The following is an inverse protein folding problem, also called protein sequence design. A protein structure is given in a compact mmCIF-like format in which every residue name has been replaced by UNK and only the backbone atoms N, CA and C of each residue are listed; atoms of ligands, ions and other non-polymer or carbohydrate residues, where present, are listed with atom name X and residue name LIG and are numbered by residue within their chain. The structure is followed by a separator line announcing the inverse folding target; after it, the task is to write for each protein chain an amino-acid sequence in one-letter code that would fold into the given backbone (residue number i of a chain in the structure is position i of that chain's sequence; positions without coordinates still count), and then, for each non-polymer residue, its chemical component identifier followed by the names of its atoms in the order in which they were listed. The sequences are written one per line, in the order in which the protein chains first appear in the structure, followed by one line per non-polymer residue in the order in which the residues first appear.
data_IF_435984317029
#
_entry.id   IF_435984317029
#
_cell.length_a   1.000
_cell.length_b   1.000
_cell.length_c   1.000
_cell.angle_alpha   90.00
_cell.angle_beta   90.00
_cell.angle_gamma   90.00
#
_symmetry.space_group_name_H-M   'P 1'
#
loop_
_entity.id
_entity.type
_entity.pdbx_description
1 polymer ?
#
# COMPACT_ATOMS: atom_id res chain seq x y z
N UNK A 1 4.13 -24.32 11.60
CA UNK A 1 5.55 -23.67 11.32
C UNK A 1 4.95 -22.35 10.62
N UNK A 2 4.85 -21.27 11.47
CA UNK A 2 4.99 -20.05 11.11
C UNK A 2 6.43 -19.22 10.74
N UNK A 3 6.72 -19.51 9.30
CA UNK A 3 7.86 -18.39 8.71
C UNK A 3 7.33 -17.22 8.75
N UNK A 4 7.60 -16.29 9.91
CA UNK A 4 7.27 -15.14 9.91
C UNK A 4 8.55 -14.38 8.84
N UNK A 5 8.43 -14.73 7.34
CA UNK A 5 9.14 -13.77 6.77
C UNK A 5 9.23 -12.16 6.88
N UNK A 6 10.57 -11.63 8.25
CA UNK A 6 10.38 -10.26 8.61
C UNK A 6 10.86 -9.51 7.57
N UNK A 7 10.81 -8.80 7.01
CA UNK A 7 12.00 -7.73 6.62
C UNK A 7 13.22 -7.12 7.13
N UNK A 8 13.74 -8.22 6.45
CA UNK A 8 15.16 -8.39 6.63
C UNK A 8 16.16 -6.64 6.73
N UNK A 9 17.34 -6.40 7.54
CA UNK A 9 18.20 -5.36 7.71
C UNK A 9 19.19 -5.76 7.23
N UNK A 10 19.91 -5.40 5.82
CA UNK A 10 21.19 -6.02 5.70
C UNK A 10 22.08 -4.66 5.22
N UNK A 11 22.99 -4.56 5.61
CA UNK A 11 24.37 -3.99 5.12
C UNK A 11 25.17 -3.95 3.85
N UNK A 12 25.20 -3.37 2.72
CA UNK A 12 25.63 -3.62 1.24
C UNK A 12 26.83 -3.10 1.39
N UNK A 13 28.44 -3.39 0.79
CA UNK A 13 29.25 -2.71 0.76
C UNK A 13 30.43 -2.48 1.39
N UNK A 14 31.16 -2.51 1.30
CA UNK A 14 32.70 -2.34 2.33
C UNK A 14 32.95 -0.70 2.45
N UNK A 15 33.68 -0.68 3.82
CA UNK A 15 33.85 1.33 4.38
C UNK A 15 33.00 2.32 4.07
N UNK A 16 33.42 3.34 3.04
CA UNK A 16 32.42 4.94 3.11
C UNK A 16 31.48 4.11 1.88
N UNK A 17 31.39 3.17 1.23
CA UNK A 17 30.56 2.69 0.16
C UNK A 17 29.26 1.68 0.96
N UNK A 18 29.17 1.56 2.63
CA UNK A 18 28.22 0.47 3.11
C UNK A 18 26.63 1.31 2.83
N UNK A 19 25.67 0.65 1.80
CA UNK A 19 24.33 0.79 1.93
C UNK A 19 23.47 0.18 2.68
N UNK A 20 22.54 0.83 3.40
CA UNK A 20 21.62 -0.05 4.42
C UNK A 20 20.41 -0.33 3.42
N UNK A 21 20.15 -1.53 3.12
CA UNK A 21 18.99 -2.16 2.90
C UNK A 21 18.06 -3.16 3.70
N UNK A 22 16.51 -2.66 2.98
CA UNK A 22 15.81 -3.58 3.64
C UNK A 22 15.27 -4.83 2.44
N UNK A 23 15.02 -6.02 2.90
CA UNK A 23 14.58 -7.13 2.19
C UNK A 23 13.21 -8.00 2.77
N UNK A 24 12.55 -8.57 1.83
CA UNK A 24 11.00 -9.39 2.37
C UNK A 24 10.52 -9.60 1.91
N UNK A 25 9.55 -10.16 1.59
CA UNK A 25 7.88 -10.07 0.74
C UNK A 25 7.56 -8.61 1.13
N UNK A 26 7.47 -8.46 -0.17
CA UNK A 26 6.46 -6.72 -0.40
C UNK A 26 5.70 -7.15 -1.09
N UNK A 27 4.88 -8.38 -1.27
CA UNK A 27 3.32 -8.49 -2.11
C UNK A 27 3.44 -10.23 -1.53
N UNK A 28 2.05 -10.27 -1.60
CA UNK A 28 1.48 -11.43 -1.20
C UNK A 28 0.35 -11.63 -1.66
N UNK A 29 -0.16 -12.60 -2.77
CA UNK A 29 -1.07 -13.01 -3.73
C UNK A 29 -2.15 -14.14 -3.25
N UNK A 30 -3.37 -13.99 -3.37
CA UNK A 30 -3.92 -15.59 -3.30
C UNK A 30 -4.41 -15.71 -1.53
N UNK A 31 -3.75 -14.96 -1.00
CA UNK A 31 -4.27 -14.89 0.83
C UNK A 31 -4.79 -13.49 1.18
N UNK A 32 -6.13 -14.06 2.04
CA UNK A 32 -6.95 -12.63 2.50
C UNK A 32 -6.08 -11.83 3.63
N UNK A 33 -5.52 -10.54 3.38
CA UNK A 33 -5.30 -9.70 4.29
C UNK A 33 -5.86 -8.96 5.07
N UNK A 34 -5.33 -8.23 5.97
CA UNK A 34 -5.69 -7.94 7.49
C UNK A 34 -7.11 -6.69 6.86
N UNK A 35 -7.25 -6.34 5.81
CA UNK A 35 -8.25 -5.04 5.42
C UNK A 35 -8.91 -5.93 4.77
N UNK A 36 -9.39 -7.35 4.84
CA UNK A 36 -10.11 -8.33 4.05
C UNK A 36 -10.03 -8.32 2.58
N UNK A 37 -9.09 -7.78 1.75
CA UNK A 37 -9.08 -7.96 0.24
C UNK A 37 -7.74 -9.34 0.08
N UNK A 38 -8.31 -9.69 -1.28
CA UNK A 38 -7.42 -10.78 -1.90
C UNK A 38 -7.21 -10.36 -2.63
N UNK A 39 -5.54 -10.25 -3.38
CA UNK A 39 -4.68 -9.78 -4.48
C UNK A 39 -5.12 -11.44 -5.44
N UNK A 40 -5.45 -11.40 -6.50
CA UNK A 40 -4.70 -12.52 -7.40
C UNK A 40 -3.64 -12.80 -8.11
N UNK A 41 -3.28 -13.39 -8.01
CA UNK A 41 -1.58 -13.76 -8.28
C UNK A 41 -1.39 -13.39 -9.84
N UNK A 42 -1.99 -13.74 -10.69
CA UNK A 42 -1.71 -12.94 -11.96
C UNK A 42 -1.75 -11.78 -12.12
N UNK A 43 -2.69 -11.19 -11.37
CA UNK A 43 -2.67 -9.31 -11.51
C UNK A 43 -1.44 -9.07 -10.71
N UNK A 44 -1.37 -9.66 -9.70
CA UNK A 44 0.11 -8.82 -8.77
C UNK A 44 1.14 -9.04 -10.00
N UNK A 45 1.54 -10.39 -10.00
CA UNK A 45 2.91 -10.40 -11.44
C UNK A 45 2.36 -9.83 -12.65
N UNK A 46 1.13 -9.43 -13.55
CA UNK A 46 1.18 -8.32 -14.28
C UNK A 46 1.47 -6.98 -13.59
N UNK A 47 1.45 -6.40 -12.78
CA UNK A 47 1.48 -5.14 -12.49
C UNK A 47 3.25 -4.83 -11.42
N UNK A 48 3.81 -6.24 -11.03
CA UNK A 48 5.06 -6.61 -10.35
C UNK A 48 5.99 -6.19 -12.03
N UNK A 49 5.64 -7.07 -13.17
CA UNK A 49 6.48 -6.98 -14.67
C UNK A 49 6.47 -5.47 -15.22
N UNK A 50 5.09 -4.94 -14.75
CA UNK A 50 5.03 -3.20 -15.36
C UNK A 50 5.86 -2.44 -14.54
N UNK A 51 5.71 -2.75 -13.37
CA UNK A 51 6.27 -1.74 -12.22
C UNK A 51 7.75 -2.20 -12.23
N UNK A 52 8.53 -3.27 -12.48
CA UNK A 52 10.03 -3.45 -13.19
C UNK A 52 10.38 -2.77 -14.06
N UNK A 53 9.60 -2.82 -14.83
CA UNK A 53 9.85 -2.26 -16.15
C UNK A 53 10.22 -0.46 -16.39
N UNK A 54 9.05 0.00 -15.54
CA UNK A 54 8.71 0.85 -15.74
C UNK A 54 9.30 1.85 -14.28
N UNK A 55 9.51 1.15 -13.48
CA UNK A 55 10.16 2.23 -12.31
C UNK A 55 11.21 1.76 -11.61
N UNK A 56 11.94 0.12 -11.60
CA UNK A 56 12.80 -0.36 -11.05
C UNK A 56 14.07 -0.49 -11.80
N UNK A 57 14.05 -0.79 -12.94
CA UNK A 57 15.37 -0.74 -13.77
C UNK A 57 14.91 0.53 -14.41
N UNK A 58 14.19 2.14 -14.48
CA UNK A 58 14.82 3.23 -14.67
C UNK A 58 14.99 3.69 -13.61
N UNK A 59 15.59 3.10 -12.12
CA UNK A 59 15.65 3.87 -10.95
C UNK A 59 14.92 5.09 -10.58
N UNK A 60 13.35 4.68 -10.45
CA UNK A 60 12.46 5.36 -10.38
C UNK A 60 11.53 4.72 -9.20
N UNK A 61 11.76 3.57 -8.55
CA UNK A 61 10.57 2.86 -7.73
C UNK A 61 10.97 3.40 -6.39
N UNK A 62 10.60 4.33 -6.28
CA UNK A 62 10.93 4.98 -4.88
C UNK A 62 9.43 4.75 -4.09
N UNK A 63 9.88 4.41 -2.40
CA UNK A 63 9.31 4.26 -1.23
C UNK A 63 9.28 5.69 -0.52
N UNK A 64 8.25 5.36 0.44
CA UNK A 64 8.12 6.41 1.56
C UNK A 64 8.14 5.83 2.47
N UNK A 65 8.42 6.77 3.84
CA UNK A 65 8.30 6.65 5.09
C UNK A 65 6.88 6.68 5.58
N UNK A 66 6.14 5.95 6.35
CA UNK A 66 4.67 6.00 6.17
C UNK A 66 4.11 6.15 5.00
N UNK A 67 2.47 6.10 5.13
CA UNK A 67 1.52 6.13 4.52
C UNK A 67 0.76 7.26 3.89
N UNK A 68 1.49 8.24 2.54
CA UNK A 68 0.76 9.46 2.82
C UNK A 68 -0.58 9.02 2.27
N UNK A 69 -1.55 10.42 1.92
CA UNK A 69 -2.25 10.26 1.39
C UNK A 69 -2.35 10.44 -0.02
N UNK A 70 -3.34 9.57 -0.97
CA UNK A 70 -3.14 9.07 -1.97
C UNK A 70 -1.70 8.35 -2.90
N UNK A 71 -2.12 7.96 -4.22
CA UNK A 71 -0.81 6.91 -4.91
C UNK A 71 -0.09 7.95 -5.54
N UNK A 72 0.35 9.07 -5.33
CA UNK A 72 1.69 9.53 -5.95
C UNK A 72 2.70 9.68 -4.66
N UNK A 73 3.92 9.31 -5.49
CA UNK A 73 4.98 9.69 -4.12
C UNK A 73 5.18 11.29 -3.63
N UNK A 74 5.46 11.40 -2.48
CA UNK A 74 5.84 12.70 -2.52
C UNK A 74 7.05 13.13 -2.17
N UNK A 75 8.13 13.49 -2.97
CA UNK A 75 9.44 13.18 -2.64
C UNK A 75 10.28 13.89 -1.34
N UNK A 76 9.56 15.08 -0.71
CA UNK A 76 9.92 15.30 0.97
C UNK A 76 10.08 14.21 1.69
N UNK A 77 8.75 13.36 1.55
CA UNK A 77 8.96 11.77 2.15
C UNK A 77 9.55 10.16 1.92
N UNK A 78 10.68 10.55 0.58
CA UNK A 78 11.03 9.37 0.22
C UNK A 78 12.10 8.91 1.26
N UNK A 79 12.24 7.56 1.79
CA UNK A 79 13.04 6.92 2.51
C UNK A 79 13.79 5.96 1.51
N UNK A 80 13.46 5.57 0.56
CA UNK A 80 14.44 4.58 0.57
C UNK A 80 14.27 4.01 -1.61
N UNK A 81 14.75 3.20 -2.19
CA UNK A 81 14.61 3.17 -3.66
C UNK A 81 14.55 1.45 -3.57
N UNK A 82 13.61 1.27 -4.53
CA UNK A 82 13.41 -0.14 -4.88
C UNK A 82 14.61 -0.85 -5.74
N UNK A 83 15.35 -1.64 -5.73
CA UNK A 83 16.04 -2.11 -6.70
C UNK A 83 15.77 -3.46 -6.91
N UNK A 84 14.59 -3.90 -6.21
CA UNK A 84 14.47 -5.76 -7.02
C UNK A 84 12.90 -5.64 -6.69
N UNK A 85 12.28 -6.57 -7.45
CA UNK A 85 11.06 -6.96 -6.65
C UNK A 85 11.00 -8.28 -7.76
N UNK A 86 11.03 -9.55 -6.85
CA UNK A 86 10.68 -10.94 -7.62
C UNK A 86 9.91 -11.38 -7.46
N UNK A 87 9.05 -12.79 -8.16
CA UNK A 87 8.26 -13.53 -7.47
C UNK A 87 8.52 -14.64 -6.95
N UNK A 88 8.15 -15.23 -5.75
CA UNK A 88 8.81 -16.57 -5.42
C UNK A 88 6.88 -17.34 -5.13
N UNK A 89 6.50 -18.17 -5.97
CA UNK A 89 5.44 -18.18 -5.68
C UNK A 89 4.07 -17.45 -5.56
N UNK A 90 3.18 -17.20 -4.47
CA UNK A 90 2.46 -16.38 -4.36
C UNK A 90 2.84 -15.06 -3.64
N UNK A 91 4.41 -15.22 -3.24
CA UNK A 91 4.95 -13.87 -2.33
C UNK A 91 5.74 -12.95 -4.01
N UNK A 92 5.65 -12.16 -3.63
CA UNK A 92 6.60 -11.00 -4.08
C UNK A 92 7.90 -10.49 -3.60
N UNK A 93 9.30 -11.04 -3.86
CA UNK A 93 10.12 -10.32 -2.65
C UNK A 93 11.14 -9.60 -3.02
N UNK A 94 11.04 -8.65 -2.56
CA UNK A 94 11.83 -7.17 -2.88
C UNK A 94 13.06 -7.12 -2.24
N UNK A 95 13.74 -5.89 -2.35
CA UNK A 95 14.80 -5.18 -2.15
C UNK A 95 15.05 -3.88 -1.98
N UNK A 96 15.06 -3.33 -1.04
CA UNK A 96 15.27 -1.65 -1.16
C UNK A 96 16.72 -1.12 -0.85
N UNK A 97 17.24 -0.04 -1.02
CA UNK A 97 17.91 0.43 -0.74
C UNK A 97 17.52 2.05 -0.07
N UNK A 98 18.03 1.91 1.02
CA UNK A 98 17.92 3.21 1.97
C UNK A 98 18.93 4.36 1.82
N UNK A 99 17.81 5.68 1.27
CA UNK A 99 18.15 6.88 1.21
C UNK A 99 19.12 7.83 1.64
N UNK A 100 19.78 8.94 1.56
CA UNK A 100 20.36 9.59 2.51
C UNK A 100 19.15 10.63 2.62
N UNK A 101 18.13 10.57 2.45
CA UNK A 101 17.35 11.58 2.52
C UNK A 101 16.52 12.06 4.07
N UNK A 102 15.74 12.44 4.38
CA UNK A 102 15.90 12.96 6.11
C UNK A 102 14.75 11.38 6.37
N UNK A 103 14.01 10.97 5.50
CA UNK A 103 13.12 10.04 6.05
C UNK A 103 13.84 8.43 5.48
N UNK A 104 15.16 8.79 4.88
CA UNK A 104 15.94 7.61 4.75
C UNK A 104 16.19 7.14 6.20
N UNK A 105 17.10 8.81 6.58
CA UNK A 105 17.96 8.49 8.23
C UNK A 105 17.38 8.22 8.92
N UNK A 106 15.98 8.72 9.33
CA UNK A 106 15.01 8.09 10.62
C UNK A 106 14.17 6.57 10.21
N UNK A 107 14.08 6.20 8.89
CA UNK A 107 14.08 4.77 8.52
C UNK A 107 15.63 4.05 8.93
N UNK A 108 16.28 4.48 8.67
CA UNK A 108 17.69 3.94 9.30
C UNK A 108 18.28 3.46 10.56
N UNK A 109 18.07 5.14 11.27
CA UNK A 109 18.28 5.05 12.88
C UNK A 109 17.26 4.06 13.38
N UNK A 110 16.32 4.07 13.11
CA UNK A 110 14.97 3.23 13.85
C UNK A 110 15.53 1.42 13.51
N UNK A 111 15.80 1.34 12.24
CA UNK A 111 16.50 0.06 12.10
C UNK A 111 17.71 -0.21 13.03
N UNK A 112 18.11 0.84 13.23
CA UNK A 112 19.52 0.60 13.68
C UNK A 112 19.34 0.22 15.35
N UNK A 113 18.54 0.77 15.82
CA UNK A 113 17.98 0.71 16.77
C UNK A 113 17.20 -0.63 17.30
N UNK A 114 17.23 -1.38 16.50
CA UNK A 114 16.17 -2.44 16.33
C UNK A 114 14.70 -2.71 16.63
N UNK A 115 14.19 -1.29 15.58
CA UNK A 115 13.43 -1.21 16.11
C UNK A 115 12.41 -1.81 14.54
N UNK A 116 11.33 -2.64 14.84
CA UNK A 116 10.62 -3.44 14.03
C UNK A 116 9.85 -2.50 13.01
N UNK A 117 10.17 -2.88 11.80
CA UNK A 117 9.55 -1.84 10.66
C UNK A 117 8.96 -3.09 9.53
N UNK A 118 7.80 -2.86 9.34
CA UNK A 118 6.99 -3.31 7.85
C UNK A 118 7.46 -2.43 6.73
N UNK A 119 6.68 -2.75 5.36
CA UNK A 119 6.44 -2.45 4.32
C UNK A 119 4.77 -3.01 4.08
N UNK A 120 4.38 -2.10 3.25
CA UNK A 120 3.03 -1.86 2.63
C UNK A 120 2.84 -1.25 1.43
N UNK A 121 2.23 -1.75 0.57
CA UNK A 121 2.25 -1.33 -0.93
C UNK A 121 0.82 -0.36 -1.14
N UNK A 122 0.96 0.58 -2.35
CA UNK A 122 -0.34 1.32 -2.51
C UNK A 122 -0.18 1.11 -4.41
N UNK A 123 -1.75 0.60 -4.17
CA UNK A 123 -2.08 0.78 -5.87
C UNK A 123 -3.62 1.25 -5.77
N UNK A 124 -4.20 1.66 -6.59
CA UNK A 124 -5.81 1.70 -7.34
C UNK A 124 -6.07 0.65 -8.16
N UNK A 125 -7.41 0.47 -8.45
CA UNK A 125 -8.06 -0.53 -8.67
C UNK A 125 -9.38 -0.54 -7.98
N UNK A 126 -10.55 -1.76 -8.93
CA UNK A 126 -11.71 -1.63 -8.10
C UNK A 126 -11.67 -3.05 -7.41
N UNK A 127 -12.93 -3.08 -6.78
CA UNK A 127 -12.85 -3.91 -5.66
C UNK A 127 -14.08 -4.71 -6.43
N UNK A 128 -13.98 -5.92 -6.02
CA UNK A 128 -15.35 -7.35 -6.41
C UNK A 128 -16.09 -7.46 -4.84
N UNK A 129 -17.04 -8.11 -4.55
CA UNK A 129 -17.09 -8.60 -3.47
C UNK A 129 -17.28 -10.16 -3.81
N UNK A 130 -16.49 -11.04 -2.89
CA UNK A 130 -16.58 -12.81 -3.38
C UNK A 130 -17.72 -13.15 -2.49
N UNK A 131 -18.21 -14.33 -2.66
CA UNK A 131 -19.30 -14.86 -1.90
C UNK A 131 -18.37 -15.53 -0.49
N UNK A 132 -18.00 -15.30 0.04
CA UNK A 132 -16.49 -15.36 0.59
C UNK A 132 -16.32 -14.34 2.00
N UNK A 133 -17.06 -13.20 1.47
CA UNK A 133 -17.20 -11.84 2.23
C UNK A 133 -15.62 -11.32 2.58
N UNK A 134 -15.43 -11.58 1.18
CA UNK A 134 -13.50 -11.38 0.91
C UNK A 134 -13.55 -10.11 -0.17
N UNK A 135 -13.03 -9.22 -0.79
CA UNK A 135 -13.16 -8.61 -1.55
C UNK A 135 -11.86 -8.38 -2.45
N UNK A 136 -12.01 -9.10 -3.89
CA UNK A 136 -11.44 -9.20 -4.74
C UNK A 136 -10.88 -8.21 -5.18
N UNK A 137 -9.53 -7.89 -5.19
CA UNK A 137 -8.65 -7.02 -6.55
C UNK A 137 -9.80 -6.88 -7.52
N UNK A 138 -9.65 -6.11 -8.62
CA UNK A 138 -10.15 -6.22 -10.53
C UNK A 138 -8.78 -6.52 -10.76
N UNK A 139 -9.39 -6.43 -12.08
CA UNK A 139 -8.05 -6.58 -13.27
C UNK A 139 -7.36 -4.81 -13.42
N UNK A 140 -8.14 -4.09 -13.26
CA UNK A 140 -7.67 -2.89 -13.16
C UNK A 140 -6.86 -2.27 -12.14
N UNK A 141 -6.08 -3.42 -11.29
CA UNK A 141 -5.05 -2.52 -10.38
C UNK A 141 -4.43 -2.41 -10.97
N UNK A 142 -3.56 -1.27 -10.36
CA UNK A 142 -2.48 -0.59 -10.96
C UNK A 142 -1.23 -0.25 -9.53
N UNK A 143 -0.26 -1.05 -9.44
CA UNK A 143 0.76 -0.61 -8.81
C UNK A 143 1.24 0.34 -8.78
N UNK A 144 1.07 1.31 -7.63
CA UNK A 144 1.81 2.54 -7.59
C UNK A 144 3.18 2.92 -6.43
N UNK A 145 3.15 1.98 -5.70
CA UNK A 145 4.62 1.88 -4.90
C UNK A 145 4.38 0.58 -4.02
N UNK A 146 5.33 -0.30 -4.85
CA UNK A 146 5.69 -1.56 -4.28
C UNK A 146 5.91 -1.81 -2.81
N UNK A 147 6.90 -0.84 -2.12
CA UNK A 147 6.55 -0.66 -0.52
C UNK A 147 6.43 0.49 0.02
N UNK A 148 6.24 0.97 1.13
CA UNK A 148 6.45 2.06 2.02
C UNK A 148 6.78 1.38 2.96
N UNK A 149 7.67 2.32 4.60
CA UNK A 149 7.90 1.85 5.70
C UNK A 149 7.02 2.19 6.19
N UNK A 150 6.44 1.26 7.09
CA UNK A 150 5.57 1.38 7.69
C UNK A 150 5.79 1.10 9.06
N UNK A 151 5.20 1.24 10.27
CA UNK A 151 4.94 0.95 11.60
C UNK A 151 4.31 -0.48 11.87
N UNK A 152 3.23 -0.68 11.42
CA UNK A 152 2.17 -1.63 11.53
C UNK A 152 1.83 -2.10 9.93
N UNK A 153 2.14 -3.09 9.92
CA UNK A 153 1.89 -3.39 8.01
C UNK A 153 0.75 -4.68 8.66
N UNK A 154 -0.15 -4.49 7.58
CA UNK A 154 -1.29 -5.14 7.48
C UNK A 154 -1.67 -6.65 6.90
N UNK A 155 -0.69 -6.85 6.10
CA UNK A 155 -0.75 -8.21 6.10
C UNK A 155 0.36 -9.11 7.10
N UNK A 156 -0.16 -10.76 7.26
CA UNK A 156 0.27 -11.71 8.45
C UNK A 156 1.93 -11.68 7.93
N UNK A 157 2.29 -11.85 6.79
CA UNK A 157 3.53 -12.55 6.78
C UNK A 157 4.46 -11.48 5.85
N UNK A 158 3.49 -10.96 5.27
CA UNK A 158 4.88 -9.67 4.00
C UNK A 158 3.37 -8.81 3.77
N UNK A 159 3.32 -7.49 3.70
CA UNK A 159 2.20 -6.52 3.63
C UNK A 159 2.18 -5.95 2.40
N UNK A 160 0.61 -6.52 1.99
CA UNK A 160 -0.12 -5.99 0.95
C UNK A 160 -0.95 -4.80 1.36
N UNK A 161 -0.99 -3.61 1.49
CA UNK A 161 -1.72 -2.23 1.49
C UNK A 161 -1.76 -1.93 0.52
N UNK A 162 -3.03 -2.50 -0.70
CA UNK A 162 -3.62 -1.93 -1.68
C UNK A 162 -4.36 -0.90 -1.19
N UNK A 163 -4.85 0.37 -1.19
CA UNK A 163 -5.41 1.33 -0.68
C UNK A 163 -5.49 1.71 0.59
N UNK A 164 -4.96 2.64 0.80
CA UNK A 164 -5.13 3.85 1.74
C UNK A 164 -6.21 3.41 2.67
N UNK A 165 -5.76 3.27 4.36
CA UNK A 165 -6.65 3.23 5.49
C UNK A 165 -7.55 4.61 5.00
N UNK A 166 -8.87 3.77 4.89
CA UNK A 166 -10.47 4.64 4.61
C UNK A 166 -10.81 5.55 3.50
N UNK A 167 -9.95 5.04 2.81
CA UNK A 167 -9.92 5.98 1.07
C UNK A 167 -9.63 5.26 0.02
N UNK A 168 -10.59 4.80 -1.09
CA UNK A 168 -10.90 3.85 -2.03
C UNK A 168 -10.55 4.79 -2.77
N UNK A 169 -9.75 4.75 -4.04
CA UNK A 169 -9.44 5.70 -5.35
C UNK A 169 -9.85 4.86 -6.77
N UNK A 170 -10.15 5.91 -7.20
CA UNK A 170 -10.96 4.44 -8.41
C UNK A 170 -10.61 5.50 -9.66
N UNK A 171 -10.67 5.01 -10.77
CA UNK A 171 -10.41 5.85 -11.86
C UNK A 171 -11.57 5.73 -12.54
N UNK A 172 -11.62 7.22 -12.83
CA UNK A 172 -13.12 7.15 -13.26
C UNK A 172 -12.79 8.37 -14.43
N UNK A 173 -13.15 8.75 -15.83
CA UNK A 173 -13.20 9.59 -16.67
C UNK A 173 -11.77 9.92 -16.99
N UNK A 174 -10.65 9.36 -16.70
CA UNK A 174 -9.36 9.46 -16.83
C UNK A 174 -8.63 10.49 -15.84
N UNK A 175 -9.40 10.17 -14.64
CA UNK A 175 -8.85 10.63 -13.05
C UNK A 175 -9.28 10.45 -12.30
N UNK A 176 -8.03 10.44 -11.27
CA UNK A 176 -8.23 9.59 -9.86
C UNK A 176 -9.49 10.04 -8.91
N UNK A 177 -10.73 9.72 -8.59
CA UNK A 177 -11.76 10.19 -7.62
C UNK A 177 -11.17 9.22 -6.22
N UNK A 178 -12.10 9.65 -5.06
CA UNK A 178 -11.67 9.08 -3.83
C UNK A 178 -13.21 8.53 -3.94
N UNK A 179 -13.42 7.10 -3.64
CA UNK A 179 -14.80 6.38 -3.50
C UNK A 179 -15.64 7.35 -2.12
N UNK A 180 -15.91 8.33 -1.90
CA UNK A 180 -16.93 8.95 -1.35
C UNK A 180 -18.32 8.49 -0.95
N UNK A 181 -18.66 7.59 -2.11
CA UNK A 181 -20.17 7.28 -2.30
C UNK A 181 -20.37 6.52 -1.10
N UNK A 182 -19.55 5.31 -1.13
CA UNK A 182 -19.74 4.55 -0.01
C UNK A 182 -19.72 4.94 1.59
N UNK A 183 -18.73 5.48 1.64
CA UNK A 183 -19.18 5.84 3.07
C UNK A 183 -19.95 6.78 3.29
N UNK A 184 -20.85 7.68 2.90
CA UNK A 184 -22.23 8.85 2.69
C UNK A 184 -23.13 7.44 2.47
N UNK A 185 -22.97 6.26 1.71
CA UNK A 185 -24.17 5.30 2.17
C UNK A 185 -24.25 4.63 2.97
N UNK A 186 -22.78 4.16 3.58
CA UNK A 186 -22.99 2.65 4.75
C UNK A 186 -23.56 4.58 5.75
N UNK A 187 -23.24 5.75 5.65
CA UNK A 187 -23.38 6.59 7.10
C UNK A 187 -24.89 6.55 6.82
N UNK A 188 -25.92 6.66 5.80
CA UNK A 188 -27.16 7.09 5.42
C UNK A 188 -27.77 6.12 5.94
N UNK A 189 -27.24 4.68 5.84
CA UNK A 189 -28.06 3.53 6.47
C UNK A 189 -27.61 3.10 7.61
N UNK A 190 -26.97 3.59 8.65
CA UNK A 190 -26.95 3.58 10.07
C UNK A 190 -28.42 4.67 10.53
N UNK A 191 -27.63 5.57 9.60
CA UNK A 191 -29.15 6.56 10.31
C UNK A 191 -30.64 6.62 10.24
N UNK A 192 -30.78 5.68 8.78
CA UNK A 192 -32.25 4.99 8.36
C UNK A 192 -32.54 4.39 9.45
N UNK A 193 -31.58 3.37 10.14
CA UNK A 193 -31.86 1.65 10.88
C UNK A 193 -31.74 2.78 12.01
N UNK A 194 -31.33 3.78 12.15
CA UNK A 194 -31.67 4.62 13.94
C UNK A 194 -32.48 5.87 13.85
N UNK A 195 -33.90 5.81 12.61
CA UNK A 195 -34.93 6.90 12.85
C UNK A 195 -33.75 8.15 12.91
N UNK A 196 -32.92 8.60 12.60
CA UNK A 196 -32.57 9.71 12.39
C UNK A 196 -32.15 10.51 11.50
N UNK A 197 -32.60 9.56 10.32
CA UNK A 197 -32.04 10.36 9.10
C UNK A 197 -32.71 11.97 8.77
N UNK A 198 -33.79 12.23 8.92
CA UNK A 198 -35.15 13.42 9.37
C UNK A 198 -33.95 14.62 9.73
N UNK A 199 -33.14 14.51 10.97
CA UNK A 199 -32.42 15.26 11.65
C UNK A 199 -31.78 15.34 11.11
N UNK A 200 -30.89 14.95 10.71
CA UNK A 200 -29.45 14.96 9.87
C UNK A 200 -29.23 15.22 7.84
N UNK A 201 -30.27 15.29 8.13
CA UNK A 201 -30.40 15.46 6.12
C UNK A 201 -29.33 16.35 5.50
N UNK A 202 -29.80 17.12 5.99
CA UNK A 202 -29.26 18.97 5.83
C UNK A 202 -27.30 18.77 5.91
N UNK A 203 -26.97 18.17 7.20
CA UNK A 203 -26.06 18.41 7.45
C UNK A 203 -25.05 17.10 6.55
N UNK A 204 -25.67 16.06 6.58
CA UNK A 204 -24.88 14.90 5.53
C UNK A 204 -24.95 15.84 3.93
N UNK A 205 -25.52 16.38 3.97
CA UNK A 205 -25.65 16.95 2.67
C UNK A 205 -24.86 18.25 2.02
N UNK A 206 -24.32 18.45 2.88
CA UNK A 206 -23.48 20.08 3.29
C UNK A 206 -22.49 19.22 3.42
N UNK A 207 -22.09 18.00 4.39
CA UNK A 207 -20.71 17.46 4.24
C UNK A 207 -19.92 16.65 2.94
N UNK A 208 -21.46 16.27 2.51
CA UNK A 208 -21.43 15.56 1.01
C UNK A 208 -20.25 17.03 0.04
N UNK A 209 -21.49 18.39 -0.10
CA UNK A 209 -20.77 19.29 -1.10
C UNK A 209 -19.61 20.05 -0.55
N UNK A 210 -19.25 19.90 0.86
CA UNK A 210 -17.79 19.95 0.97
C UNK A 210 -16.55 19.38 0.70
N UNK A 211 -17.12 17.76 0.21
CA UNK A 211 -16.06 17.10 0.07
C UNK A 211 -16.10 16.71 -1.74
N UNK A 212 -16.61 17.29 -2.60
CA UNK A 212 -16.44 17.26 -3.86
C UNK A 212 -15.95 18.28 -4.54
#
# INVERSE_FOLDING_TARGET
MCIRDRVKFITEGKGKAKRLCIEGVFLQGGIKNRNGRMYPVDILEREVNRYNNTFVKQGRALGELGHPEGPTVNLDRVSHKITSLVREGNNFRGKATLLSTPMGKIASSLLDEGVKLGVSSRGVGSLRESSNGCKMVGEDFQLATAADIVADPSAPDAFVNGIMEGKEWVWEGGSLREQLAERTEKRINTLVTQKRLEERKLSLFQDFLNNL
#
